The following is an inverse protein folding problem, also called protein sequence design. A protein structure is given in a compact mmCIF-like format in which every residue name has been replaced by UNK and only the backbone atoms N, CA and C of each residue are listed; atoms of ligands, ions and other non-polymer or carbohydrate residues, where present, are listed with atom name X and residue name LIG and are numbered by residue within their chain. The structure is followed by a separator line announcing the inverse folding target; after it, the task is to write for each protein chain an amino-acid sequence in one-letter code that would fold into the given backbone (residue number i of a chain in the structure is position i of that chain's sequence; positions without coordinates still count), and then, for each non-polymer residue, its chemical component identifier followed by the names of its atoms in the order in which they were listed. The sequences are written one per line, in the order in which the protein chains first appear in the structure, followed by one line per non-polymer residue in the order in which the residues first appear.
data_IF_871668322810
#
_entry.id   IF_871668322810
#
_cell.length_a   1.000
_cell.length_b   1.000
_cell.length_c   1.000
_cell.angle_alpha   90.00
_cell.angle_beta   90.00
_cell.angle_gamma   90.00
#
_symmetry.space_group_name_H-M   'P 1'
#
loop_
_entity.id
_entity.type
_entity.pdbx_description
1 polymer ?
#
# COMPACT_ATOMS: atom_id res chain seq x y z
N UNK A 1 6.27 32.72 -10.83
CA UNK A 1 5.81 30.97 -10.19
C UNK A 1 6.28 30.33 -11.10
N UNK A 2 7.70 29.71 -10.58
CA UNK A 2 8.26 27.95 -11.67
C UNK A 2 7.09 26.67 -11.37
N UNK A 3 6.66 27.02 -13.34
CA UNK A 3 5.22 26.02 -13.35
C UNK A 3 6.57 24.77 -13.26
N UNK A 4 5.61 23.59 -12.46
CA UNK A 4 6.40 22.10 -12.62
C UNK A 4 7.54 21.46 -11.66
N UNK A 5 7.10 21.90 -10.71
CA UNK A 5 7.68 21.22 -9.63
C UNK A 5 6.06 20.16 -9.12
N UNK A 6 6.06 18.89 -9.29
CA UNK A 6 5.08 18.12 -8.76
C UNK A 6 4.98 17.61 -7.46
N UNK A 7 6.30 18.19 -6.76
CA UNK A 7 5.92 18.11 -5.65
C UNK A 7 7.24 16.68 -5.26
N UNK A 8 7.54 16.11 -6.38
CA UNK A 8 8.49 15.06 -6.86
C UNK A 8 9.69 15.52 -5.55
N UNK A 9 9.94 16.40 -5.72
CA UNK A 9 11.42 17.25 -4.64
C UNK A 9 11.03 16.20 -3.01
N UNK A 10 9.65 16.04 -2.71
CA UNK A 10 9.56 15.78 -1.65
C UNK A 10 9.53 14.06 -1.63
N UNK A 11 9.51 13.47 -2.90
CA UNK A 11 9.73 11.91 -3.10
C UNK A 11 11.22 11.32 -3.30
N UNK A 12 11.79 12.46 -4.07
CA UNK A 12 13.33 12.43 -4.98
C UNK A 12 13.84 13.25 -4.73
N UNK A 13 14.34 14.02 -3.05
CA UNK A 13 14.90 14.80 -3.01
C UNK A 13 16.55 14.46 -3.60
N UNK A 14 16.88 15.83 -3.61
CA UNK A 14 18.08 15.55 -4.46
C UNK A 14 19.64 15.62 -3.86
N UNK A 15 19.37 15.02 -2.79
CA UNK A 15 20.36 14.42 -1.79
C UNK A 15 20.28 12.88 -1.81
N UNK A 16 19.10 12.04 -1.89
CA UNK A 16 18.71 10.62 -2.31
C UNK A 16 20.31 9.82 -3.64
N UNK A 17 20.14 11.11 -4.66
CA UNK A 17 20.41 10.72 -6.00
C UNK A 17 21.53 11.82 -6.74
N UNK A 18 22.71 11.13 -6.46
CA UNK A 18 23.91 11.95 -7.69
C UNK A 18 22.93 12.29 -9.07
N UNK A 19 22.36 11.69 -9.40
CA UNK A 19 21.30 11.92 -10.47
C UNK A 19 20.28 12.01 -10.89
N UNK A 20 19.74 12.63 -9.83
CA UNK A 20 17.70 12.97 -9.13
C UNK A 20 17.14 13.42 -10.11
N UNK A 21 18.22 14.21 -10.96
CA UNK A 21 16.72 14.82 -12.52
C UNK A 21 16.22 13.96 -13.03
N UNK A 22 17.38 12.95 -13.57
CA UNK A 22 17.23 11.84 -14.70
C UNK A 22 15.84 11.14 -13.64
N UNK A 23 16.27 10.70 -12.36
CA UNK A 23 15.58 10.01 -11.62
C UNK A 23 14.27 10.36 -11.67
N UNK A 24 14.12 11.69 -11.18
CA UNK A 24 12.91 12.42 -11.27
C UNK A 24 11.94 12.80 -12.47
N UNK A 25 12.63 12.79 -13.64
CA UNK A 25 12.26 12.34 -15.04
C UNK A 25 11.51 11.02 -15.19
N UNK A 26 12.33 10.31 -15.13
CA UNK A 26 11.91 8.91 -15.06
C UNK A 26 10.43 8.26 -14.54
N UNK A 27 10.60 9.10 -13.12
CA UNK A 27 9.34 8.71 -12.59
C UNK A 27 8.35 9.49 -12.82
N UNK A 28 8.18 10.73 -13.71
CA UNK A 28 7.01 11.41 -14.10
C UNK A 28 6.71 10.85 -15.46
N UNK A 29 7.72 10.02 -16.32
CA UNK A 29 7.42 9.12 -17.45
C UNK A 29 6.58 8.13 -16.77
N UNK A 30 7.17 7.54 -15.59
CA UNK A 30 6.38 6.30 -15.75
C UNK A 30 5.27 6.22 -14.92
N UNK A 31 4.75 7.46 -14.33
CA UNK A 31 3.37 7.52 -13.70
C UNK A 31 2.58 8.59 -13.98
N UNK A 32 3.14 9.28 -15.03
CA UNK A 32 2.12 10.45 -15.54
C UNK A 32 2.27 9.99 -17.06
N UNK A 33 2.55 9.16 -17.55
CA UNK A 33 2.38 9.32 -19.33
C UNK A 33 0.95 8.93 -19.34
N UNK A 34 0.17 8.73 -18.75
CA UNK A 34 -1.52 8.18 -18.88
C UNK A 34 -2.47 9.01 -18.35
N UNK A 35 -1.70 10.43 -17.83
CA UNK A 35 -2.44 11.05 -17.47
C UNK A 35 -2.39 12.35 -17.95
N UNK A 36 -3.69 13.39 -18.08
CA UNK A 36 -3.92 14.42 -18.75
C UNK A 36 -2.29 15.64 -17.84
N UNK A 37 -2.56 16.58 -18.79
CA UNK A 37 -1.32 17.98 -18.18
C UNK A 37 -2.28 18.74 -17.01
N UNK A 38 -3.47 18.58 -16.99
CA UNK A 38 -4.40 19.76 -16.14
C UNK A 38 -4.85 18.66 -15.14
N UNK A 39 -4.28 17.61 -14.62
CA UNK A 39 -4.57 16.75 -13.36
C UNK A 39 -4.82 17.63 -12.00
N UNK A 40 -6.24 16.99 -10.89
CA UNK A 40 -6.57 17.74 -10.28
C UNK A 40 -5.90 16.98 -8.88
N UNK A 41 -5.88 18.12 -7.97
CA UNK A 41 -5.49 17.66 -6.43
C UNK A 41 -5.59 16.74 -6.19
N UNK A 42 -6.81 16.18 -6.03
CA UNK A 42 -7.15 14.44 -5.52
C UNK A 42 -5.95 13.78 -6.57
N UNK A 43 -6.33 13.66 -8.04
CA UNK A 43 -5.07 12.59 -9.06
C UNK A 43 -4.01 12.87 -8.83
N UNK A 44 -3.34 14.13 -8.46
CA UNK A 44 -1.75 14.67 -7.87
C UNK A 44 -1.40 13.53 -6.57
N UNK A 45 -2.24 13.60 -5.63
CA UNK A 45 -2.10 13.10 -4.33
C UNK A 45 -2.49 11.45 -4.31
N UNK A 46 -2.85 10.75 -5.23
CA UNK A 46 -3.22 9.75 -5.88
C UNK A 46 -1.53 9.04 -6.61
N UNK A 47 -1.29 9.86 -7.50
CA UNK A 47 0.10 9.33 -7.90
C UNK A 47 0.79 9.62 -7.46
N UNK A 48 1.23 10.39 -6.26
CA UNK A 48 2.42 10.41 -5.17
C UNK A 48 2.41 9.60 -4.17
N UNK A 49 0.72 9.31 -3.62
CA UNK A 49 0.62 8.03 -2.44
C UNK A 49 0.81 6.64 -3.66
N UNK A 50 0.99 6.41 -4.93
CA UNK A 50 1.50 5.25 -5.31
C UNK A 50 2.99 5.24 -5.87
N UNK A 51 3.33 6.13 -5.44
CA UNK A 51 5.11 6.39 -5.81
C UNK A 51 5.74 6.22 -4.70
N UNK A 52 5.29 6.93 -3.71
CA UNK A 52 5.68 6.36 -2.38
C UNK A 52 5.57 4.78 -1.85
N UNK A 53 4.00 4.41 -2.23
CA UNK A 53 3.55 3.09 -2.11
C UNK A 53 4.32 1.88 -2.55
N UNK A 54 5.30 2.75 -3.76
CA UNK A 54 5.72 1.45 -4.98
C UNK A 54 7.59 1.59 -4.27
N UNK A 55 7.53 2.74 -4.32
CA UNK A 55 9.39 2.78 -3.75
C UNK A 55 9.27 2.31 -2.43
N UNK A 56 8.51 2.19 -1.27
CA UNK A 56 8.56 2.23 0.03
C UNK A 56 7.92 0.64 0.54
N UNK A 57 7.05 0.14 -0.48
CA UNK A 57 6.88 -1.24 0.61
C UNK A 57 6.45 -1.86 -0.58
N UNK A 58 6.03 -1.82 -1.92
CA UNK A 58 5.67 -2.99 -2.92
C UNK A 58 6.81 -3.35 -3.64
N UNK A 59 8.13 -2.59 -4.39
CA UNK A 59 9.17 -2.93 -4.71
C UNK A 59 9.98 -3.98 -4.08
N UNK A 60 10.06 -3.30 -3.04
CA UNK A 60 11.70 -3.63 -1.63
C UNK A 60 10.45 -5.39 -1.32
N UNK A 61 9.37 -5.64 -1.51
CA UNK A 61 9.07 -6.75 -0.94
C UNK A 61 8.55 -8.00 -2.39
N UNK A 62 8.44 -6.90 -3.22
CA UNK A 62 8.60 -8.13 -4.83
C UNK A 62 9.96 -8.21 -4.96
N UNK A 63 10.92 -7.11 -4.35
CA UNK A 63 12.40 -7.48 -4.85
C UNK A 63 12.85 -8.93 -4.06
N UNK A 64 12.29 -9.13 -2.73
CA UNK A 64 12.81 -10.10 -1.86
C UNK A 64 11.96 -11.37 -2.45
N UNK A 65 10.92 -11.19 -2.12
CA UNK A 65 10.16 -12.51 -2.88
C UNK A 65 10.58 -13.27 -4.14
N UNK A 66 11.02 -12.66 -4.94
CA UNK A 66 12.19 -13.38 -6.23
C UNK A 66 13.19 -13.45 -6.30
N UNK A 67 14.25 -12.99 -4.84
CA UNK A 67 15.13 -13.43 -4.67
C UNK A 67 15.13 -14.88 -3.60
N UNK A 68 14.01 -14.98 -3.37
CA UNK A 68 13.57 -16.09 -2.68
C UNK A 68 13.26 -17.34 -3.04
N UNK A 69 12.18 -16.65 -4.51
CA UNK A 69 11.96 -17.92 -5.74
C UNK A 69 13.15 -18.34 -6.41
N UNK A 70 14.25 -17.59 -6.54
CA UNK A 70 15.05 -18.02 -7.59
C UNK A 70 15.83 -18.88 -7.11
N UNK A 71 15.81 -19.34 -5.32
CA UNK A 71 16.57 -20.14 -4.68
C UNK A 71 15.50 -21.48 -4.60
N UNK A 72 14.40 -21.51 -5.39
CA UNK A 72 13.52 -22.77 -5.43
C UNK A 72 12.82 -23.42 -4.33
N UNK A 73 12.54 -21.50 -3.65
CA UNK A 73 11.72 -21.75 -2.37
C UNK A 73 10.09 -20.91 -2.75
N UNK A 74 9.35 -22.00 -2.09
CA UNK A 74 8.08 -21.73 -2.41
C UNK A 74 7.85 -20.06 -1.71
N UNK A 75 7.48 -19.34 -2.39
CA UNK A 75 6.40 -18.21 -2.01
C UNK A 75 5.52 -17.77 -2.30
N UNK A 76 5.14 -17.05 -0.69
CA UNK A 76 3.53 -16.55 -0.93
C UNK A 76 3.93 -14.87 -0.57
N UNK A 77 2.84 -14.59 -1.14
CA UNK A 77 2.52 -12.78 -1.18
C UNK A 77 0.89 -12.82 -1.62
N UNK A 78 0.57 -11.27 -0.72
CA UNK A 78 -0.34 -11.35 -0.73
C UNK A 78 -0.42 -9.50 -0.70
N UNK A 79 -1.86 -9.07 -1.38
CA UNK A 79 -1.82 -7.66 -1.20
C UNK A 79 -3.31 -7.54 -0.74
N UNK A 80 -3.05 -6.49 0.47
CA UNK A 80 -4.29 -6.26 1.17
C UNK A 80 -4.90 -5.03 0.49
N UNK A 81 -5.96 -4.97 0.42
CA UNK A 81 -6.88 -3.93 -0.33
C UNK A 81 -8.32 -3.61 0.51
N UNK A 82 -8.43 -4.41 1.69
CA UNK A 82 -9.70 -4.01 2.10
C UNK A 82 -9.43 -2.51 3.11
N UNK A 83 -10.65 -2.11 2.26
CA UNK A 83 -11.37 -0.70 3.55
C UNK A 83 -12.04 -0.82 5.01
N UNK A 84 -11.23 -0.18 6.11
CA UNK A 84 -12.88 -0.33 6.96
C UNK A 84 -12.39 1.30 7.13
N UNK A 85 -13.52 2.05 7.48
CA UNK A 85 -13.68 3.27 7.36
C UNK A 85 -13.09 4.04 8.91
N UNK A 86 -13.53 2.86 9.94
CA UNK A 86 -12.92 3.62 11.45
C UNK A 86 -11.31 3.85 11.06
N UNK A 87 -10.78 2.88 10.53
CA UNK A 87 -9.10 2.68 10.18
C UNK A 87 -8.76 3.89 9.42
N UNK A 88 -9.60 3.67 8.62
CA UNK A 88 -9.06 5.11 7.63
C UNK A 88 -9.47 6.74 7.63
N UNK A 89 -10.16 6.71 9.10
CA UNK A 89 -10.98 7.95 9.83
C UNK A 89 -9.39 9.37 9.60
N UNK A 90 -8.27 9.12 10.04
CA UNK A 90 -7.17 10.15 9.82
C UNK A 90 -6.79 10.30 8.76
N UNK A 91 -6.88 8.78 8.00
CA UNK A 91 -6.17 9.44 6.28
C UNK A 91 -7.20 9.90 5.78
N UNK A 92 -8.28 9.87 5.81
CA UNK A 92 -9.49 10.00 4.64
C UNK A 92 -9.86 11.81 5.39
N UNK A 93 -9.66 12.15 6.81
CA UNK A 93 -9.52 13.91 6.87
C UNK A 93 -8.24 14.60 6.15
N UNK A 94 -7.31 14.01 5.73
CA UNK A 94 -6.05 14.35 5.15
C UNK A 94 -6.60 13.87 3.13
N UNK A 95 -7.65 13.97 2.92
CA UNK A 95 -8.31 13.76 1.64
C UNK A 95 -7.44 12.87 0.65
N UNK A 96 -7.08 11.66 1.33
CA UNK A 96 -6.72 10.34 0.99
C UNK A 96 -8.14 9.56 0.67
N UNK A 97 -8.43 9.14 -0.36
CA UNK A 97 -9.95 8.93 -0.39
C UNK A 97 -9.84 7.06 -1.34
N UNK A 98 -8.75 6.78 -1.34
CA UNK A 98 -8.60 4.96 -1.61
C UNK A 98 -7.70 4.59 -1.36
N UNK A 99 -7.70 3.35 -0.91
CA UNK A 99 -6.78 1.77 -0.74
C UNK A 99 -6.71 1.84 0.99
N UNK A 100 -6.39 0.47 1.15
CA UNK A 100 -6.26 0.25 2.32
C UNK A 100 -4.38 1.10 3.31
N UNK A 101 -4.87 1.44 4.39
CA UNK A 101 -3.29 2.16 5.15
C UNK A 101 -2.31 1.06 5.30
N UNK A 102 -1.46 1.47 5.64
CA UNK A 102 -0.36 0.96 6.21
C UNK A 102 -0.48 0.55 7.40
N UNK A 103 -0.51 -0.70 7.63
CA UNK A 103 -0.95 -1.64 9.31
C UNK A 103 -1.96 -1.93 9.39
N UNK A 104 -3.18 -1.69 8.50
CA UNK A 104 -4.86 -1.96 8.33
C UNK A 104 -5.01 -3.22 8.77
N UNK A 105 -3.86 -4.54 7.63
CA UNK A 105 -4.27 -5.76 8.08
C UNK A 105 -3.30 -5.65 9.45
N UNK A 106 -2.69 -5.90 9.70
CA UNK A 106 -2.36 -6.07 11.91
C UNK A 106 -3.25 -5.75 12.34
N UNK A 107 -4.09 -5.06 11.75
CA UNK A 107 -5.43 -4.38 13.10
C UNK A 107 -6.41 -5.36 12.82
N UNK A 108 -6.66 -6.05 11.81
CA UNK A 108 -7.81 -7.16 11.84
C UNK A 108 -7.15 -8.47 11.92
N UNK A 109 -5.83 -8.78 11.43
CA UNK A 109 -4.84 -10.39 12.56
C UNK A 109 -4.92 -10.43 13.65
N UNK A 110 -4.60 -9.42 14.55
CA UNK A 110 -3.91 -9.20 16.27
C UNK A 110 -4.87 -8.34 17.17
N UNK A 111 -6.36 -8.11 16.46
CA UNK A 111 -7.11 -7.18 16.77
C UNK A 111 -6.88 -6.39 17.42
N UNK A 112 -6.09 -5.13 16.95
CA UNK A 112 -5.31 -4.55 17.62
C UNK A 112 -5.14 -3.02 16.74
N UNK A 113 -6.50 -2.17 16.62
CA UNK A 113 -6.28 -0.94 16.18
C UNK A 113 -5.32 0.28 16.59
N UNK A 114 -4.10 -0.01 16.80
CA UNK A 114 -3.15 0.94 17.43
C UNK A 114 -2.36 0.36 16.23
N UNK A 115 -2.26 -0.45 15.20
CA UNK A 115 -1.24 -0.80 14.60
C UNK A 115 -1.31 -0.07 12.99
N UNK A 116 -2.69 0.31 13.20
CA UNK A 116 -2.74 1.33 11.77
C UNK A 116 -2.72 2.40 12.27
N UNK A 117 -3.06 3.15 13.18
CA UNK A 117 -3.59 4.45 13.81
C UNK A 117 -3.15 4.18 15.56
N UNK A 118 -2.02 5.24 16.17
CA UNK A 118 -2.01 4.94 17.16
C UNK A 118 -2.80 5.38 18.68
N UNK A 119 -3.39 6.27 18.12
CA UNK A 119 -4.55 7.21 18.38
C UNK A 119 -6.39 6.62 18.37
N UNK A 120 -6.33 5.31 17.91
CA UNK A 120 -7.58 4.35 18.09
C UNK A 120 -7.15 3.60 19.32
N UNK A 121 -8.21 3.82 20.43
CA UNK A 121 -8.24 2.81 21.45
C UNK A 121 -9.02 1.71 21.27
N UNK A 122 -10.48 1.66 20.62
CA UNK A 122 -11.49 0.66 19.94
C UNK A 122 -11.58 1.16 18.57
N UNK A 123 -12.48 0.09 18.34
CA UNK A 123 -13.20 -0.66 16.84
C UNK A 123 -14.06 -1.45 17.14
N UNK A 124 -15.03 -1.09 16.10
CA UNK A 124 -16.15 -1.84 15.92
C UNK A 124 -16.11 -2.26 14.79
N UNK A 125 -16.23 -3.67 14.81
CA UNK A 125 -16.34 -4.62 13.95
C UNK A 125 -17.41 -5.34 13.80
N UNK A 126 -17.78 -4.98 12.46
CA UNK A 126 -18.33 -5.48 10.96
C UNK A 126 -18.82 -7.03 11.03
N UNK A 127 -20.17 -7.40 10.54
CA UNK A 127 -19.52 -8.47 9.99
C UNK A 127 -18.86 -8.74 9.17
N UNK A 128 -18.69 -7.96 8.34
CA UNK A 128 -17.86 -8.27 6.93
C UNK A 128 -16.26 -7.83 7.19
N UNK A 129 -16.52 -7.28 8.20
CA UNK A 129 -14.60 -7.02 8.71
C UNK A 129 -14.21 -8.90 9.33
N UNK A 130 -15.52 -8.80 10.44
CA UNK A 130 -15.48 -10.10 10.53
C UNK A 130 -15.03 -11.17 9.71
N UNK A 131 -15.59 -11.31 8.65
CA UNK A 131 -15.60 -12.33 8.07
C UNK A 131 -13.82 -11.95 6.91
N UNK A 132 -13.25 -10.90 6.55
CA UNK A 132 -11.93 -10.62 6.40
C UNK A 132 -11.30 -10.75 7.49
N UNK A 133 -11.32 -10.57 9.02
CA UNK A 133 -10.28 -11.13 9.75
C UNK A 133 -10.10 -12.74 9.92
N UNK A 134 -11.59 -13.64 9.83
CA UNK A 134 -11.75 -15.25 9.88
C UNK A 134 -10.68 -15.37 8.85
N UNK A 135 -11.29 -15.12 7.62
CA UNK A 135 -10.19 -15.28 6.18
C UNK A 135 -8.60 -14.91 6.51
N UNK A 136 -8.15 -13.78 7.03
CA UNK A 136 -6.70 -13.36 7.36
C UNK A 136 -6.17 -14.28 8.12
N UNK A 137 -6.61 -14.43 9.25
CA UNK A 137 -6.48 -15.55 10.42
C UNK A 137 -6.27 -17.22 9.63
N UNK A 138 -6.66 -17.61 9.12
CA UNK A 138 -7.24 -18.51 8.49
C UNK A 138 -6.38 -19.32 7.45
N UNK A 139 -5.64 -17.93 6.64
CA UNK A 139 -4.54 -18.09 5.81
C UNK A 139 -3.60 -18.13 6.27
N UNK A 140 -3.36 -17.18 7.26
CA UNK A 140 -1.90 -17.46 8.18
C UNK A 140 -2.22 -18.56 9.28
N UNK A 141 -3.01 -18.87 9.60
CA UNK A 141 -2.70 -20.45 10.51
C UNK A 141 -2.38 -21.28 9.43
N UNK A 142 -3.10 -21.75 8.47
CA UNK A 142 -3.08 -22.55 7.05
C UNK A 142 -1.24 -22.35 6.91
N UNK A 143 -1.07 -21.41 6.64
CA UNK A 143 0.66 -21.30 6.30
C UNK A 143 1.72 -21.83 7.08
N UNK A 144 1.25 -21.52 8.31
CA UNK A 144 2.12 -22.06 9.53
C UNK A 144 1.91 -23.45 9.88
N UNK A 145 0.57 -23.92 9.58
CA UNK A 145 0.50 -25.56 10.31
C UNK A 145 0.97 -26.57 9.09
N UNK A 146 0.80 -26.06 7.92
CA UNK A 146 0.31 -26.68 6.71
C UNK A 146 1.92 -26.44 5.23
N UNK A 147 2.60 -24.67 5.68
CA UNK A 147 3.95 -24.44 4.87
C UNK A 147 2.89 -24.29 2.89
N UNK A 148 1.07 -24.19 3.13
CA UNK A 148 0.79 -24.50 1.80
C UNK A 148 0.16 -23.42 2.25
N UNK A 149 0.00 -22.61 1.03
CA UNK A 149 -1.33 -21.58 0.85
C UNK A 149 -1.78 -22.18 -0.61
N UNK A 150 -3.06 -22.13 -0.48
CA UNK A 150 -4.17 -21.60 -1.62
C UNK A 150 -4.48 -20.31 -1.16
N UNK A 151 -3.38 -19.29 -2.24
CA UNK A 151 -3.55 -18.34 -2.16
C UNK A 151 -3.48 -17.73 -3.40
N UNK A 152 -4.84 -17.32 -3.96
CA UNK A 152 -5.16 -16.65 -5.65
C UNK A 152 -6.44 -15.61 -5.12
N UNK A 153 -6.59 -14.56 -4.53
CA UNK A 153 -7.97 -13.66 -4.74
C UNK A 153 -7.29 -12.19 -4.52
N UNK A 154 -7.55 -11.44 -5.74
CA UNK A 154 -7.77 -10.17 -6.01
C UNK A 154 -9.04 -9.84 -5.02
N UNK A 155 -9.18 -9.29 -4.06
CA UNK A 155 -9.91 -8.61 -3.83
C UNK A 155 -10.69 -7.19 -4.53
N UNK A 156 -11.44 -6.91 -5.42
CA UNK A 156 -11.87 -5.92 -5.70
C UNK A 156 -13.34 -6.37 -5.56
N UNK A 157 -13.90 -5.41 -4.22
CA UNK A 157 -15.35 -5.79 -4.33
C UNK A 157 -15.51 -4.54 -5.39
N UNK A 158 -16.80 -4.74 -5.55
CA UNK A 158 -17.52 -3.35 -6.98
C UNK A 158 -17.56 -1.92 -6.14
#
# INVERSE_FOLDING_TARGET
MESGEWGLSHVIPSYLHANYKQVRKAVEYQYLTDYPQNMNEAERRNIILNILSDQYFIAPAAREALLYARKNRTVYAYIFQYENAQLLASVRKNGIQQGASHGNDCSFIFNNPKLSDSSLKTIEWNDDDRKITQQLISQMTNFIRERSEVIAFKFGGK
#
